data_IF_980198703345
#
_entry.id   IF_980198703345
#
_cell.length_a   1.000
_cell.length_b   1.000
_cell.length_c   1.000
_cell.angle_alpha   90.00
_cell.angle_beta   90.00
_cell.angle_gamma   90.00
#
_symmetry.space_group_name_H-M   'P 1'
#
loop_
_entity.id
_entity.type
_entity.pdbx_description
1 polymer ?
#
# COMPACT_ATOMS: atom_id res chain seq x y z
N UNK A 1 13.88 15.98 34.16
CA UNK A 1 13.94 14.45 33.71
C UNK A 1 13.48 13.74 32.10
N UNK A 2 14.27 13.76 31.37
CA UNK A 2 13.91 13.95 29.89
C UNK A 2 14.23 12.33 29.49
N UNK A 3 12.84 12.27 28.85
CA UNK A 3 12.95 10.66 28.46
C UNK A 3 13.35 10.65 27.07
N UNK A 4 14.52 10.29 26.64
CA UNK A 4 15.26 10.10 25.29
C UNK A 4 14.92 8.51 25.40
N UNK A 5 13.52 8.36 24.60
CA UNK A 5 13.51 7.50 23.58
C UNK A 5 14.71 6.88 22.61
N UNK A 6 15.32 5.58 22.94
CA UNK A 6 16.37 4.98 22.14
C UNK A 6 15.43 4.09 21.44
N UNK A 7 15.30 5.03 20.02
CA UNK A 7 15.05 3.61 18.75
C UNK A 7 16.28 4.02 18.06
N UNK A 8 16.40 2.57 17.68
CA UNK A 8 17.62 2.60 16.64
C UNK A 8 16.79 3.51 15.68
N UNK A 9 18.13 4.04 14.61
CA UNK A 9 17.75 4.92 13.45
C UNK A 9 17.56 3.81 12.47
N UNK A 10 16.75 2.35 12.39
CA UNK A 10 16.03 2.58 11.46
C UNK A 10 15.42 3.30 10.38
N UNK A 11 16.64 4.16 9.72
CA UNK A 11 15.71 4.92 7.99
C UNK A 11 14.75 3.84 7.78
N UNK A 12 13.63 3.98 7.88
CA UNK A 12 12.20 3.63 8.01
C UNK A 12 12.00 4.44 6.49
N UNK A 13 12.69 2.98 5.51
CA UNK A 13 12.30 3.79 4.27
C UNK A 13 10.73 4.31 3.89
N UNK A 14 10.10 5.28 3.90
CA UNK A 14 9.44 5.71 4.26
C UNK A 14 8.30 5.40 2.50
N UNK A 15 7.81 4.50 2.62
CA UNK A 15 7.21 3.75 1.19
C UNK A 15 6.12 4.90 1.19
N UNK A 16 6.46 5.30 -0.29
CA UNK A 16 5.29 6.27 -0.57
C UNK A 16 4.34 5.75 -1.06
N UNK A 17 3.28 5.63 -0.50
CA UNK A 17 1.74 4.64 -1.23
C UNK A 17 1.30 5.73 -2.19
N UNK A 18 1.20 5.78 -3.39
CA UNK A 18 -0.14 6.74 -4.06
C UNK A 18 -0.57 6.21 -5.14
N UNK A 19 -1.76 6.91 -4.64
CA UNK A 19 -3.50 6.46 -5.00
C UNK A 19 -3.99 7.25 -5.99
N UNK A 20 -4.65 6.83 -6.89
CA UNK A 20 -5.53 7.82 -7.84
C UNK A 20 -6.30 9.01 -7.33
N UNK A 21 -6.29 10.00 -7.58
CA UNK A 21 -6.84 11.15 -7.05
C UNK A 21 -8.06 10.51 -6.62
N UNK A 22 -9.22 10.22 -7.55
CA UNK A 22 -10.59 9.64 -7.65
C UNK A 22 -11.04 8.54 -6.23
N UNK A 23 -9.70 8.00 -5.96
CA UNK A 23 -9.94 7.33 -4.79
C UNK A 23 -10.87 7.12 -3.88
N UNK A 24 -11.31 8.54 -2.93
CA UNK A 24 -12.02 8.56 -2.23
C UNK A 24 -13.25 9.73 -2.66
N UNK A 25 -13.23 9.67 -3.61
CA UNK A 25 -14.48 10.90 -4.12
C UNK A 25 -16.19 10.45 -3.45
N UNK A 26 -15.95 8.96 -2.91
CA UNK A 26 -17.33 8.76 -2.50
C UNK A 26 -17.67 9.81 -0.74
N UNK A 27 -15.95 10.63 -0.10
CA UNK A 27 -16.55 11.05 0.49
C UNK A 27 -16.80 12.34 0.21
N UNK A 28 -16.93 13.07 -1.03
CA UNK A 28 -17.46 14.25 -1.47
C UNK A 28 -19.48 13.98 -0.47
N UNK A 29 -20.03 13.06 -0.58
CA UNK A 29 -21.00 12.83 0.07
C UNK A 29 -21.83 13.08 2.11
N UNK A 30 -22.35 14.15 2.03
CA UNK A 30 -22.64 14.30 3.49
C UNK A 30 -22.55 12.89 4.65
N UNK A 31 -23.53 12.22 3.76
CA UNK A 31 -23.46 10.48 4.16
C UNK A 31 -22.99 9.99 5.02
N UNK A 32 -21.67 10.77 4.76
CA UNK A 32 -20.49 9.49 5.41
C UNK A 32 -19.51 10.18 6.94
N UNK A 33 -20.53 11.17 6.82
CA UNK A 33 -19.93 12.56 7.95
C UNK A 33 -20.96 12.77 9.58
N UNK A 34 -20.69 13.02 10.59
CA UNK A 34 -21.82 13.35 11.26
C UNK A 34 -21.73 14.79 11.64
N UNK A 35 -20.85 15.61 11.69
CA UNK A 35 -21.03 16.76 11.76
C UNK A 35 -20.48 17.39 10.31
N UNK A 36 -20.55 17.02 9.23
CA UNK A 36 -20.17 17.34 7.89
C UNK A 36 -18.10 17.76 8.13
N UNK A 37 -17.40 17.47 8.66
CA UNK A 37 -16.45 17.33 8.76
C UNK A 37 -15.41 15.61 9.38
N UNK A 38 -15.58 15.65 10.20
CA UNK A 38 -15.70 13.77 10.48
C UNK A 38 -16.49 13.00 10.25
N UNK A 39 -15.54 12.20 9.98
CA UNK A 39 -16.35 10.38 9.58
C UNK A 39 -17.33 10.38 10.35
N UNK A 40 -18.73 9.74 10.05
CA UNK A 40 -19.10 8.90 10.91
C UNK A 40 -18.70 6.92 10.67
N UNK A 41 -19.30 5.92 11.50
CA UNK A 41 -19.21 5.08 11.43
C UNK A 41 -19.12 4.46 10.09
N UNK A 42 -20.41 4.68 8.89
CA UNK A 42 -20.13 4.37 7.91
C UNK A 42 -19.23 5.00 6.79
N UNK A 43 -18.57 6.05 7.20
CA UNK A 43 -17.67 7.04 6.74
C UNK A 43 -16.35 5.88 6.51
N UNK A 44 -16.03 5.45 7.95
CA UNK A 44 -14.54 5.35 8.30
C UNK A 44 -14.64 3.69 7.79
N UNK A 45 -15.97 2.89 7.48
CA UNK A 45 -16.11 1.77 7.43
C UNK A 45 -15.26 1.29 6.09
N UNK A 46 -16.33 2.82 5.09
CA UNK A 46 -15.52 2.33 3.56
C UNK A 46 -14.47 3.15 3.37
N UNK A 47 -13.61 4.27 4.29
CA UNK A 47 -12.56 4.63 3.69
C UNK A 47 -11.38 3.75 3.77
N UNK A 48 -11.31 2.82 5.21
CA UNK A 48 -10.96 1.74 5.48
C UNK A 48 -10.94 0.88 4.44
N UNK A 49 -12.07 -0.03 4.19
CA UNK A 49 -12.16 -0.68 3.19
C UNK A 49 -10.99 -0.50 2.30
N UNK A 50 -11.60 0.73 1.55
CA UNK A 50 -11.02 1.18 -0.14
C UNK A 50 -9.68 1.40 0.43
N UNK A 51 -8.70 1.98 1.25
CA UNK A 51 -7.57 1.61 1.36
C UNK A 51 -6.99 0.60 1.84
N UNK A 52 -7.03 -0.08 2.68
CA UNK A 52 -6.56 -1.48 2.63
C UNK A 52 -6.86 -1.97 1.48
N UNK A 53 -7.97 -2.30 0.15
CA UNK A 53 -7.97 -3.02 -0.93
C UNK A 53 -7.02 -2.87 -1.81
N UNK A 54 -6.66 -0.72 -1.73
CA UNK A 54 -5.45 -0.45 -2.42
C UNK A 54 -4.47 -0.96 -2.30
N UNK A 55 -3.58 -0.82 -1.35
CA UNK A 55 -2.97 -1.00 -0.16
C UNK A 55 -2.47 -2.45 -0.77
N UNK A 56 -3.26 -3.70 -0.29
CA UNK A 56 -2.57 -5.17 -0.64
C UNK A 56 -2.98 -5.15 -2.23
N UNK A 57 -3.95 -4.65 -3.30
CA UNK A 57 -3.45 -4.59 -4.60
C UNK A 57 -2.25 -3.90 -5.13
N UNK A 58 -1.43 -3.28 -4.76
CA UNK A 58 -0.13 -2.87 -4.84
C UNK A 58 0.68 -3.76 -4.74
N UNK A 59 0.74 -4.18 -3.32
CA UNK A 59 1.77 -5.19 -2.88
C UNK A 59 1.88 -6.47 -3.68
N UNK A 60 0.52 -6.90 -3.90
CA UNK A 60 0.27 -8.00 -4.61
C UNK A 60 0.91 -7.61 -6.04
N UNK A 61 1.01 -6.75 -6.47
CA UNK A 61 1.08 -6.59 -7.82
C UNK A 61 2.44 -6.10 -8.26
N UNK A 62 3.20 -5.65 -7.23
CA UNK A 62 4.82 -5.55 -6.64
C UNK A 62 5.69 -6.91 -6.71
N UNK A 63 5.13 -7.69 -5.34
CA UNK A 63 5.54 -9.18 -5.94
C UNK A 63 5.23 -9.98 -7.37
N UNK A 64 4.35 -9.62 -7.86
CA UNK A 64 4.17 -10.07 -9.42
C UNK A 64 5.08 -9.47 -10.39
N UNK A 65 5.99 -8.74 -10.27
CA UNK A 65 6.56 -7.56 -11.03
C UNK A 65 7.94 -8.30 -10.77
N UNK A 66 8.16 -8.68 -9.09
CA UNK A 66 9.95 -9.26 -8.67
C UNK A 66 9.73 -10.79 -9.53
N UNK A 67 8.99 -11.40 -10.44
CA UNK A 67 9.16 -12.56 -10.72
C UNK A 67 8.47 -12.84 -12.15
N UNK A 68 9.00 -12.14 -13.56
CA UNK A 68 9.30 -13.05 -14.84
C UNK A 68 10.83 -12.50 -15.34
N UNK A 69 11.94 -13.39 -14.79
CA UNK A 69 12.80 -14.45 -16.13
C UNK A 69 14.11 -14.69 -15.56
N UNK A 70 13.53 -16.40 -15.63
CA UNK A 70 14.78 -17.34 -14.86
C UNK A 70 14.05 -18.34 -15.77
N UNK A 71 13.92 -18.15 -17.55
CA UNK A 71 14.20 -19.28 -17.83
C UNK A 71 14.93 -19.61 -18.07
N UNK A 72 15.58 -20.79 -17.42
CA UNK A 72 16.76 -21.54 -18.08
C UNK A 72 17.15 -22.30 -19.67
N UNK A 73 17.96 -21.63 -19.76
CA UNK A 73 18.82 -22.31 -20.66
C UNK A 73 19.81 -22.72 -20.55
N UNK A 74 20.07 -23.65 -19.74
CA UNK A 74 20.92 -25.05 -19.82
C UNK A 74 20.95 -26.08 -20.86
N UNK A 75 21.54 -25.19 -22.60
CA UNK A 75 21.83 -26.61 -23.23
C UNK A 75 23.29 -26.40 -23.16
N UNK A 76 24.03 -27.74 -22.47
CA UNK A 76 25.45 -28.01 -22.83
C UNK A 76 26.12 -28.20 -24.11
N UNK A 77 26.94 -27.69 -24.28
CA UNK A 77 28.00 -27.89 -25.66
C UNK A 77 28.82 -28.66 -24.90
N UNK A 78 28.77 -30.17 -25.57
CA UNK A 78 29.88 -31.05 -25.63
C UNK A 78 30.78 -31.02 -26.29
N UNK A 79 31.83 -30.88 -25.64
CA UNK A 79 33.41 -31.17 -26.51
C UNK A 79 33.20 -32.34 -26.87
N UNK A 80 34.23 -32.95 -28.31
CA UNK A 80 35.35 -33.19 -28.21
C UNK A 80 36.31 -32.65 -28.70
#
# INVERSE_FOLDING_TARGET
>A
MAYQAIFPSVVTDRAVFSLPDRTFNFLEKPEFYFDGYHLNAKGRQRFTETLVTELVGHLASDEFHAHPSSESKLVADRLP
#
